data_IF_300418777211
#
_entry.id   IF_300418777211
#
_cell.length_a   1.000
_cell.length_b   1.000
_cell.length_c   1.000
_cell.angle_alpha   90.00
_cell.angle_beta   90.00
_cell.angle_gamma   90.00
#
_symmetry.space_group_name_H-M   'P 1'
#
loop_
_entity.id
_entity.type
_entity.pdbx_description
1 polymer ?
#
# COMPACT_ATOMS: atom_id res chain seq x y z
N UNK A 1 -21.99 -52.01 -1.27
CA UNK A 1 -22.69 -50.65 -0.67
C UNK A 1 -20.92 -49.99 -0.83
N UNK A 2 -20.68 -49.66 -1.61
CA UNK A 2 -19.56 -48.68 -2.34
C UNK A 2 -19.37 -47.64 -2.91
N UNK A 3 -20.70 -46.95 -3.41
CA UNK A 3 -20.97 -45.96 -4.06
C UNK A 3 -21.16 -44.94 -3.42
N UNK A 4 -21.40 -45.05 -1.94
CA UNK A 4 -21.68 -43.86 -1.07
C UNK A 4 -20.38 -42.77 -0.47
N UNK A 5 -19.16 -43.95 -0.71
CA UNK A 5 -17.41 -43.70 0.15
C UNK A 5 -17.05 -42.71 -0.97
N UNK A 6 -17.36 -42.98 -2.45
CA UNK A 6 -16.97 -42.09 -3.73
C UNK A 6 -17.16 -40.04 -3.71
N UNK A 7 -18.63 -40.33 -3.04
CA UNK A 7 -18.76 -39.07 -2.77
C UNK A 7 -18.40 -38.10 -1.82
N UNK A 8 -18.17 -38.68 -0.92
CA UNK A 8 -17.54 -38.25 0.71
C UNK A 8 -15.88 -37.24 0.09
N UNK A 9 -15.33 -38.36 -0.80
CA UNK A 9 -13.75 -38.19 -0.97
C UNK A 9 -13.96 -36.38 -2.13
N UNK A 10 -14.68 -36.36 -3.08
CA UNK A 10 -14.70 -35.44 -4.34
C UNK A 10 -16.00 -34.32 -2.99
N UNK A 11 -16.36 -34.40 -2.35
CA UNK A 11 -16.81 -33.19 -1.66
C UNK A 11 -15.85 -32.66 -0.60
N UNK A 12 -14.88 -32.95 -0.26
CA UNK A 12 -13.87 -32.58 0.79
C UNK A 12 -12.65 -31.93 -0.17
N UNK A 13 -12.47 -32.34 -1.32
CA UNK A 13 -11.49 -31.52 -2.41
C UNK A 13 -12.13 -30.25 -2.65
N UNK A 14 -13.41 -29.92 -2.86
CA UNK A 14 -13.62 -29.07 -3.42
C UNK A 14 -14.27 -27.79 -1.78
N UNK A 15 -13.67 -28.32 -1.17
CA UNK A 15 -13.83 -27.30 -0.11
C UNK A 15 -12.73 -26.90 0.50
N UNK A 16 -11.14 -27.24 0.00
CA UNK A 16 -9.90 -26.59 0.21
C UNK A 16 -9.68 -25.92 -1.31
N UNK A 17 -10.12 -25.56 -1.87
CA UNK A 17 -10.12 -24.28 -3.08
C UNK A 17 -10.70 -23.52 -2.63
N UNK A 18 -10.89 -22.78 -0.96
CA UNK A 18 -11.23 -21.61 -0.77
C UNK A 18 -9.66 -20.92 -0.70
N UNK A 19 -9.58 -20.05 -1.56
CA UNK A 19 -8.56 -18.95 -1.33
C UNK A 19 -7.05 -19.12 -1.27
N UNK A 20 -6.78 -19.33 -2.64
CA UNK A 20 -5.38 -19.18 -3.18
C UNK A 20 -5.73 -17.86 -3.70
N UNK A 21 -5.81 -17.05 -3.18
CA UNK A 21 -5.65 -15.74 -3.96
C UNK A 21 -4.71 -15.41 -4.80
N UNK A 22 -4.98 -15.83 -6.18
CA UNK A 22 -3.85 -15.99 -7.10
C UNK A 22 -3.11 -14.64 -6.86
N UNK A 23 -1.82 -15.19 -6.34
CA UNK A 23 -0.38 -13.98 -6.37
C UNK A 23 -0.49 -13.94 -8.07
N UNK A 24 -0.73 -12.92 -8.93
CA UNK A 24 -0.67 -12.75 -10.51
C UNK A 24 0.88 -13.08 -10.74
N UNK A 25 1.34 -13.79 -10.97
CA UNK A 25 2.46 -14.18 -11.37
C UNK A 25 2.29 -13.34 -13.06
N UNK A 26 2.83 -12.21 -12.56
CA UNK A 26 2.88 -10.66 -13.66
C UNK A 26 3.47 -9.80 -13.84
N UNK A 27 3.87 -8.93 -12.32
CA UNK A 27 5.06 -8.56 -12.31
C UNK A 27 6.02 -8.93 -11.46
N UNK A 28 7.31 -8.11 -12.12
CA UNK A 28 8.99 -8.44 -11.79
C UNK A 28 8.95 -8.46 -10.23
N UNK A 29 8.76 -8.48 -9.25
CA UNK A 29 9.04 -8.17 -7.69
C UNK A 29 8.14 -9.83 -6.96
N UNK A 30 8.70 -10.22 -6.43
CA UNK A 30 7.69 -10.89 -4.98
C UNK A 30 6.93 -10.14 -3.78
N UNK A 31 6.12 -9.85 -4.47
CA UNK A 31 5.42 -8.98 -3.35
C UNK A 31 5.01 -10.03 -2.10
N UNK A 32 5.62 -8.85 -1.10
CA UNK A 32 5.09 -9.61 0.46
C UNK A 32 3.11 -9.82 0.36
N UNK A 33 2.74 -11.21 0.85
CA UNK A 33 1.39 -10.87 0.95
C UNK A 33 0.68 -10.29 1.55
N UNK A 34 -0.42 -9.50 1.45
CA UNK A 34 -1.33 -8.56 1.60
C UNK A 34 -1.23 -8.36 3.61
N UNK A 35 -1.24 -8.97 4.56
CA UNK A 35 -1.24 -8.96 6.08
C UNK A 35 0.14 -8.50 6.14
N UNK A 36 1.40 -8.84 5.25
CA UNK A 36 2.91 -8.91 5.70
C UNK A 36 3.12 -7.01 5.59
N UNK A 37 2.36 -6.85 3.85
CA UNK A 37 2.17 -5.64 3.62
C UNK A 37 1.71 -4.49 4.26
N UNK A 38 0.91 -4.93 5.04
CA UNK A 38 0.06 -4.10 5.53
C UNK A 38 0.38 -3.99 6.85
N UNK A 39 1.35 -4.40 7.46
CA UNK A 39 2.09 -4.64 8.77
C UNK A 39 3.06 -3.62 8.68
N UNK A 40 3.92 -3.98 7.62
CA UNK A 40 5.01 -3.37 7.03
C UNK A 40 4.61 -1.59 6.79
N UNK A 41 3.91 -1.51 6.10
CA UNK A 41 3.21 -0.25 6.44
C UNK A 41 2.91 0.79 7.22
N UNK A 42 2.17 -0.08 8.08
CA UNK A 42 2.08 0.53 9.48
C UNK A 42 2.56 0.85 10.16
N UNK A 43 3.82 -0.29 10.20
CA UNK A 43 5.13 0.17 10.84
C UNK A 43 6.07 1.62 10.65
N UNK A 44 5.76 1.44 9.16
CA UNK A 44 6.18 2.41 8.07
C UNK A 44 6.37 3.98 8.65
N UNK A 45 4.68 3.56 8.20
CA UNK A 45 3.72 5.12 8.58
C UNK A 45 4.39 5.43 10.28
N UNK A 46 4.26 4.81 11.17
CA UNK A 46 4.34 5.00 12.62
C UNK A 46 6.00 5.61 12.60
N UNK A 47 6.66 5.20 11.95
CA UNK A 47 8.43 5.69 12.33
C UNK A 47 8.28 7.08 11.72
N UNK A 48 7.44 7.09 10.11
CA UNK A 48 7.56 8.50 9.54
C UNK A 48 6.75 9.64 10.11
N UNK A 49 5.70 9.43 10.72
CA UNK A 49 5.17 10.34 11.93
C UNK A 49 6.30 10.73 13.13
N UNK A 50 6.14 9.65 14.07
CA UNK A 50 7.56 10.03 14.84
C UNK A 50 8.37 10.96 14.44
N UNK A 51 9.13 10.49 13.23
CA UNK A 51 10.22 11.65 12.71
C UNK A 51 9.52 12.94 12.56
N UNK A 52 8.70 12.99 11.64
CA UNK A 52 7.60 13.74 11.46
C UNK A 52 7.78 14.87 12.78
N UNK A 53 7.22 14.71 14.04
CA UNK A 53 6.86 15.35 15.02
C UNK A 53 8.19 15.99 15.61
N UNK A 54 9.35 15.38 15.29
CA UNK A 54 10.80 16.14 15.78
C UNK A 54 11.06 17.01 14.64
N UNK A 55 10.60 16.65 13.59
CA UNK A 55 11.01 17.97 12.42
C UNK A 55 10.23 19.21 12.42
N UNK A 56 10.66 20.27 12.10
CA UNK A 56 10.43 21.57 11.77
C UNK A 56 9.17 21.38 10.23
N UNK A 57 7.67 21.76 10.43
CA UNK A 57 6.93 21.88 9.59
C UNK A 57 7.42 22.62 8.51
N UNK A 58 7.01 22.40 7.06
CA UNK A 58 7.58 23.15 5.82
C UNK A 58 8.99 23.40 5.47
N UNK A 59 9.56 22.37 5.68
CA UNK A 59 11.08 22.07 5.45
C UNK A 59 10.95 21.60 4.17
N UNK A 60 11.84 21.37 3.13
CA UNK A 60 11.71 20.08 2.40
C UNK A 60 11.61 19.06 2.81
N UNK A 61 12.87 18.53 3.68
CA UNK A 61 13.22 17.33 3.97
C UNK A 61 11.54 16.98 5.16
N UNK A 62 10.91 17.71 5.99
CA UNK A 62 9.65 17.58 6.29
C UNK A 62 8.73 17.06 5.17
N UNK A 63 7.97 17.94 4.09
CA UNK A 63 7.32 18.04 3.14
C UNK A 63 7.50 16.20 2.70
N UNK A 64 8.48 16.00 2.49
CA UNK A 64 9.48 14.88 1.88
C UNK A 64 9.02 13.49 2.49
N UNK A 65 8.93 13.65 4.01
CA UNK A 65 8.85 12.51 4.93
C UNK A 65 7.68 12.87 4.48
N UNK A 66 6.53 13.63 4.35
CA UNK A 66 4.70 13.86 4.34
C UNK A 66 4.64 12.88 3.66
N UNK A 67 5.09 13.51 2.22
CA UNK A 67 5.03 12.53 1.28
C UNK A 67 4.96 11.06 1.52
N UNK A 68 5.56 10.76 1.71
CA UNK A 68 6.01 9.38 2.05
C UNK A 68 5.25 8.66 3.32
N UNK A 69 5.11 9.28 4.50
CA UNK A 69 3.85 8.76 5.06
C UNK A 69 2.36 8.76 4.82
N UNK A 70 1.67 9.80 3.81
CA UNK A 70 0.56 9.49 3.12
C UNK A 70 0.70 9.04 1.98
N UNK A 71 1.77 8.52 1.32
CA UNK A 71 1.77 7.89 0.14
C UNK A 71 1.64 6.16 1.03
N UNK A 72 2.11 5.63 1.74
CA UNK A 72 2.15 4.67 2.54
C UNK A 72 0.81 4.18 3.40
N UNK A 73 0.01 4.91 3.73
CA UNK A 73 -1.30 5.28 3.83
C UNK A 73 -2.03 4.90 3.22
N UNK A 74 -2.06 5.68 1.93
CA UNK A 74 -3.14 5.28 0.64
C UNK A 74 -2.98 4.20 0.33
N UNK A 75 -1.78 3.33 0.00
CA UNK A 75 -1.30 1.99 -0.05
C UNK A 75 -1.93 1.18 0.72
N UNK A 76 -1.59 1.61 1.91
CA UNK A 76 -2.57 0.60 3.41
C UNK A 76 -4.11 0.48 3.12
N UNK A 77 -4.47 1.67 2.80
CA UNK A 77 -6.24 2.06 2.93
C UNK A 77 -6.27 1.53 1.82
N UNK A 78 -5.98 0.95 -0.03
CA UNK A 78 -6.26 -0.19 -0.86
C UNK A 78 -6.07 -1.38 -0.78
N UNK A 79 -4.93 -0.88 -0.10
CA UNK A 79 -4.76 -3.06 0.66
C UNK A 79 -5.99 -3.56 1.10
N UNK A 80 -6.43 -2.63 2.44
CA UNK A 80 -7.56 -2.71 3.10
C UNK A 80 -9.20 -2.86 2.40
N UNK A 81 -8.82 -2.23 1.27
CA UNK A 81 -10.39 -2.48 0.33
C UNK A 81 -9.63 -3.71 -0.57
N UNK A 82 -9.31 -4.72 -0.28
CA UNK A 82 -9.52 -5.59 -1.31
C UNK A 82 -8.32 -5.61 -2.23
N UNK A 83 -7.63 -4.14 -2.88
CA UNK A 83 -6.80 -4.02 -3.66
C UNK A 83 -5.44 -4.97 -3.49
N UNK A 84 -4.86 -5.37 -4.61
CA UNK A 84 -3.73 -6.14 -4.13
C UNK A 84 -2.90 -5.22 -4.27
N UNK A 85 -1.09 -5.78 -3.65
CA UNK A 85 -0.36 -4.79 -3.75
C UNK A 85 0.44 -3.91 -4.59
N UNK A 86 0.28 -4.23 -6.00
CA UNK A 86 1.02 -3.78 -6.96
C UNK A 86 0.07 -2.85 -7.52
N UNK A 87 -1.48 -3.04 -7.33
CA UNK A 87 -2.40 -1.87 -7.91
C UNK A 87 -2.33 -0.86 -6.66
N UNK A 88 -2.25 -1.03 -5.31
CA UNK A 88 -2.46 -0.30 -4.55
C UNK A 88 -1.35 0.89 -4.28
N UNK A 89 -0.08 0.22 -4.99
CA UNK A 89 1.14 1.44 -5.31
C UNK A 89 1.27 2.21 -5.96
N UNK A 90 0.47 1.79 -7.16
CA UNK A 90 0.66 2.72 -8.52
C UNK A 90 -0.59 3.63 -8.04
N UNK A 91 -1.89 3.28 -8.01
CA UNK A 91 -2.78 4.12 -7.66
C UNK A 91 -2.86 4.82 -6.45
N UNK A 92 -1.94 4.75 -5.62
CA UNK A 92 -1.62 5.36 -4.68
C UNK A 92 -0.53 6.62 -4.92
N UNK A 93 0.35 6.47 -5.98
CA UNK A 93 0.80 7.40 -7.14
C UNK A 93 -0.19 8.50 -7.33
N UNK A 94 -0.93 7.88 -7.72
CA UNK A 94 -2.25 8.62 -8.29
C UNK A 94 -3.01 9.20 -7.98
N UNK A 95 -3.75 9.15 -6.50
CA UNK A 95 -4.13 9.68 -5.43
C UNK A 95 -3.50 10.64 -4.80
N UNK A 96 -2.17 10.66 -4.41
CA UNK A 96 -1.30 11.80 -4.03
C UNK A 96 -0.93 12.81 -4.92
N UNK A 97 -0.40 12.16 -6.32
CA UNK A 97 -0.35 13.38 -7.28
C UNK A 97 -1.56 14.22 -7.46
N UNK A 98 -2.56 13.67 -7.59
CA UNK A 98 -4.35 14.42 -7.89
C UNK A 98 -4.52 15.03 -6.64
N UNK A 99 -4.33 14.94 -5.04
CA UNK A 99 -4.68 15.39 -4.26
C UNK A 99 -3.73 16.75 -4.17
N UNK A 100 -2.05 16.59 -4.72
CA UNK A 100 -1.68 18.11 -5.11
C UNK A 100 -2.28 19.05 -5.88
N UNK A 101 -3.00 18.53 -6.85
CA UNK A 101 -3.68 19.22 -7.35
C UNK A 101 -5.17 20.02 -6.53
N UNK A 102 -5.66 19.15 -5.75
CA UNK A 102 -6.71 19.46 -5.36
C UNK A 102 -6.80 20.43 -3.62
N UNK A 103 -6.42 21.39 -4.00
CA UNK A 103 -6.47 22.95 -3.11
C UNK A 103 -8.07 22.18 -1.79
N UNK A 104 -7.51 21.54 -0.99
CA UNK A 104 -8.70 21.17 0.34
C UNK A 104 -8.72 22.25 0.86
N UNK A 105 -9.91 23.62 0.45
CA UNK A 105 -9.86 24.02 1.74
C UNK A 105 -10.19 24.32 3.21
N UNK A 106 -9.50 24.35 4.21
CA UNK A 106 -9.57 24.74 5.68
C UNK A 106 -9.05 24.14 6.55
N UNK A 107 -8.25 23.07 6.44
CA UNK A 107 -7.74 22.14 7.63
C UNK A 107 -6.14 23.29 8.01
N UNK A 108 -5.73 23.65 8.95
CA UNK A 108 -4.72 24.35 9.12
C UNK A 108 -3.44 22.88 9.17
N UNK A 109 -3.01 22.64 8.07
CA UNK A 109 -1.73 21.33 8.45
C UNK A 109 -1.80 21.10 6.84
N UNK A 110 -1.06 21.50 6.64
CA UNK A 110 -0.35 21.79 5.07
C UNK A 110 -0.54 20.39 4.38
N UNK A 111 -1.42 19.99 2.99
CA UNK A 111 -1.71 19.11 2.25
C UNK A 111 -1.06 19.77 1.04
N UNK A 112 -1.39 21.01 0.93
CA UNK A 112 -1.22 22.16 -0.06
C UNK A 112 -0.27 22.88 -0.98
N UNK A 113 0.76 22.65 -0.17
CA UNK A 113 2.32 22.86 -0.40
C UNK A 113 3.24 21.66 -0.60
N UNK A 114 3.30 20.70 -0.76
CA UNK A 114 3.91 19.34 -0.94
C UNK A 114 4.13 19.23 -1.90
N UNK A 115 5.08 20.61 -3.42
CA UNK A 115 4.95 19.80 -4.39
C UNK A 115 5.46 18.18 -5.01
N UNK A 116 4.94 17.28 -5.25
CA UNK A 116 5.74 15.89 -5.50
C UNK A 116 5.81 15.78 -7.10
N UNK A 117 7.11 16.34 -7.44
CA UNK A 117 7.81 16.11 -8.58
C UNK A 117 7.31 14.74 -8.93
N UNK A 118 8.04 14.52 -10.46
CA UNK A 118 8.24 13.20 -11.00
C UNK A 118 9.46 12.53 -10.31
N UNK A 119 10.79 13.17 -9.61
CA UNK A 119 11.48 12.45 -8.87
C UNK A 119 11.16 11.80 -7.97
N UNK A 120 10.41 12.64 -7.38
CA UNK A 120 9.85 12.35 -5.38
C UNK A 120 8.75 11.24 -6.15
N UNK A 121 8.04 10.68 -6.71
CA UNK A 121 7.43 10.17 -7.26
C UNK A 121 7.91 8.89 -7.66
N UNK A 122 9.26 9.09 -8.16
CA UNK A 122 9.84 7.83 -8.77
C UNK A 122 10.28 7.21 -7.31
N UNK A 123 11.04 7.80 -6.37
CA UNK A 123 11.42 7.72 -5.39
C UNK A 123 10.32 7.18 -4.24
N UNK A 124 9.55 7.61 -4.09
CA UNK A 124 8.16 6.85 -3.47
C UNK A 124 8.07 6.07 -4.20
N UNK A 125 7.71 5.40 -5.38
CA UNK A 125 7.66 3.93 -5.82
C UNK A 125 8.87 2.95 -5.16
N UNK A 126 10.66 3.37 -5.62
CA UNK A 126 10.98 2.39 -5.36
C UNK A 126 11.49 2.49 -3.85
N UNK A 127 11.14 3.19 -3.08
CA UNK A 127 11.10 2.74 -1.60
C UNK A 127 9.69 1.99 -1.16
N UNK A 128 8.55 2.42 -1.38
CA UNK A 128 7.50 1.29 -1.52
C UNK A 128 7.93 0.16 -2.19
N UNK A 129 8.37 0.11 -3.78
CA UNK A 129 9.10 -1.50 -3.63
C UNK A 129 9.69 -1.76 -2.65
N UNK A 130 10.65 -1.83 -2.18
CA UNK A 130 11.95 -2.15 -1.28
C UNK A 130 10.80 -2.53 0.07
N UNK A 131 10.32 -1.91 0.51
CA UNK A 131 9.55 -2.24 1.94
C UNK A 131 8.63 -3.01 1.29
N UNK A 132 7.93 -3.33 0.69
CA UNK A 132 6.31 -4.20 0.15
C UNK A 132 7.40 -5.01 -0.84
N UNK A 133 8.38 -5.74 -1.11
CA UNK A 133 8.81 -6.57 -1.94
C UNK A 133 9.88 -7.85 -0.89
N UNK A 134 9.79 -8.80 -0.95
CA UNK A 134 11.03 -9.63 -0.17
C UNK A 134 12.24 -9.61 -0.53
#
# INVERSE_FOLDING_TARGET
>A
MSLVAGFFLFGMLLLTAGRAEAQTIGTQYEWKGVDEARQSLEQEVTTLYNQLSTMQPGTTNYNNKLAHALYYRVIRQQINQGSPVVSAVDNALDVVSNNNGASQTGEPGAFNDITVDAALRQQLKNDAIDLLTL
#
